data_IF_041595677423
#
_entry.id   IF_041595677423
#
_cell.length_a   1.000
_cell.length_b   1.000
_cell.length_c   1.000
_cell.angle_alpha   90.00
_cell.angle_beta   90.00
_cell.angle_gamma   90.00
#
_symmetry.space_group_name_H-M   'P 1'
#
loop_
_entity.id
_entity.type
_entity.pdbx_description
1 polymer ?
#
# COMPACT_ATOMS: atom_id res chain seq x y z
N UNK A 1 13.35 23.59 13.66
CA UNK A 1 13.37 24.16 12.18
C UNK A 1 13.14 22.97 11.38
N UNK A 2 11.82 22.54 11.14
CA UNK A 2 11.63 21.22 11.01
C UNK A 2 11.48 21.12 8.86
N UNK A 3 12.38 19.95 8.92
CA UNK A 3 12.42 19.50 7.63
C UNK A 3 11.15 18.50 8.02
N UNK A 4 10.13 18.42 7.30
CA UNK A 4 8.67 18.03 7.34
C UNK A 4 9.52 17.04 5.74
N UNK A 5 9.99 15.52 6.30
CA UNK A 5 10.25 14.97 5.32
C UNK A 5 8.96 14.92 4.22
N UNK A 6 9.34 15.28 3.03
CA UNK A 6 7.60 15.13 1.97
C UNK A 6 8.05 13.87 1.45
N UNK A 7 7.27 12.88 1.91
CA UNK A 7 7.20 11.17 1.12
C UNK A 7 6.86 11.74 -0.54
N UNK A 8 7.61 12.41 -1.21
CA UNK A 8 8.32 11.79 -2.42
C UNK A 8 7.78 9.98 -2.64
N UNK A 9 6.43 9.67 -2.71
CA UNK A 9 6.10 8.64 -3.22
C UNK A 9 6.03 8.76 -4.67
N UNK A 10 6.68 7.65 -5.78
CA UNK A 10 6.76 7.59 -7.06
C UNK A 10 5.60 7.97 -7.86
N UNK A 11 4.88 8.56 -7.93
CA UNK A 11 3.63 8.95 -8.62
C UNK A 11 3.64 8.75 -10.02
N UNK A 12 3.40 7.32 -10.00
CA UNK A 12 3.27 7.13 -11.60
C UNK A 12 2.13 6.95 -11.34
N UNK A 13 0.94 7.87 -11.49
CA UNK A 13 -0.18 7.69 -12.30
C UNK A 13 -0.99 9.51 -12.48
N UNK A 14 -1.90 9.48 -12.71
CA UNK A 14 -2.84 10.48 -12.87
C UNK A 14 -3.55 10.66 -11.51
N UNK A 15 -3.52 9.60 -11.40
CA UNK A 15 -4.45 9.81 -9.54
C UNK A 15 -3.73 10.53 -8.67
N UNK A 16 -2.71 11.01 -7.95
CA UNK A 16 -2.55 12.11 -7.64
C UNK A 16 -2.63 13.30 -7.76
N UNK A 17 -2.86 13.89 -9.15
CA UNK A 17 -3.03 15.08 -9.74
C UNK A 17 -4.80 15.44 -9.54
N UNK A 18 -5.76 14.11 -9.16
CA UNK A 18 -6.76 14.04 -9.14
C UNK A 18 -7.94 14.07 -7.65
N UNK A 19 -6.42 13.98 -6.71
CA UNK A 19 -6.51 14.32 -5.16
C UNK A 19 -6.69 16.09 -5.28
N UNK A 20 -7.91 16.47 -5.51
CA UNK A 20 -7.81 18.17 -5.30
C UNK A 20 -9.30 18.12 -3.51
N UNK A 21 -9.40 18.79 -2.52
CA UNK A 21 -7.90 19.85 -2.57
C UNK A 21 -6.84 19.19 -2.08
N UNK A 22 -5.43 19.19 -2.10
CA UNK A 22 -4.67 18.99 -1.40
C UNK A 22 -5.49 19.34 0.07
N UNK A 23 -6.02 18.40 0.60
CA UNK A 23 -6.33 18.12 1.85
C UNK A 23 -4.97 17.07 2.09
N UNK A 24 -3.68 17.99 2.48
CA UNK A 24 -2.74 17.79 3.45
C UNK A 24 -3.53 16.00 3.76
N UNK A 25 -3.25 15.51 3.63
CA UNK A 25 -3.25 13.79 4.48
C UNK A 25 -3.16 14.44 5.56
N UNK A 26 -4.18 14.65 6.67
CA UNK A 26 -3.75 15.27 8.17
C UNK A 26 -3.21 14.54 8.82
N UNK A 27 -1.60 14.94 8.60
CA UNK A 27 -0.58 13.88 8.88
C UNK A 27 -0.99 12.73 9.61
N UNK A 28 -1.44 11.69 8.83
CA UNK A 28 -2.06 10.61 9.27
C UNK A 28 -0.65 10.03 10.21
N UNK A 29 -1.22 10.17 11.32
CA UNK A 29 0.23 9.45 12.36
C UNK A 29 -0.15 8.32 11.76
N UNK A 30 0.94 7.45 10.55
CA UNK A 30 1.81 6.01 10.99
C UNK A 30 2.25 6.44 11.90
N UNK A 31 2.13 6.97 13.02
CA UNK A 31 2.41 6.43 14.26
C UNK A 31 2.23 5.60 14.71
N UNK A 32 2.73 3.92 14.92
CA UNK A 32 2.26 2.95 15.88
C UNK A 32 1.32 2.20 16.35
N UNK A 33 0.89 1.87 14.87
CA UNK A 33 -0.10 0.59 14.68
C UNK A 33 0.67 -0.57 15.06
N UNK A 34 2.02 -0.85 15.26
CA UNK A 34 3.06 -1.74 15.76
C UNK A 34 3.58 -2.30 14.81
N UNK A 35 3.16 -1.79 13.33
CA UNK A 35 3.77 -2.43 12.08
C UNK A 35 5.51 -1.85 11.56
N UNK A 36 5.91 -2.17 10.69
CA UNK A 36 7.53 -1.43 10.50
C UNK A 36 7.25 0.07 9.39
N UNK A 37 8.31 0.50 9.14
CA UNK A 37 8.51 1.85 8.21
C UNK A 37 8.14 1.75 7.51
N UNK A 38 7.16 2.74 6.57
CA UNK A 38 6.52 2.83 5.69
C UNK A 38 7.15 3.21 4.44
N UNK A 39 7.81 2.06 3.40
CA UNK A 39 8.90 1.78 2.14
C UNK A 39 8.16 2.35 1.15
N UNK A 40 6.77 2.01 0.91
CA UNK A 40 6.11 2.75 -0.51
C UNK A 40 4.71 2.82 -0.09
N UNK A 41 4.39 3.95 -0.90
CA UNK A 41 2.75 4.17 -1.15
C UNK A 41 1.73 4.70 -2.16
N UNK A 42 0.90 4.51 -2.31
CA UNK A 42 -0.14 4.83 -3.73
C UNK A 42 -1.18 5.39 -3.50
N UNK A 43 -1.88 5.92 -4.07
CA UNK A 43 -3.70 6.51 -3.93
C UNK A 43 -4.16 5.61 -4.99
N UNK A 44 -5.12 5.04 -4.88
CA UNK A 44 -5.91 4.23 -5.96
C UNK A 44 -6.37 5.52 -7.33
N UNK A 45 -7.16 5.24 -8.20
CA UNK A 45 -7.20 5.84 -9.39
C UNK A 45 -8.16 7.28 -9.43
N UNK A 46 -8.93 7.36 -8.42
CA UNK A 46 -10.15 8.28 -7.71
C UNK A 46 -9.77 9.09 -7.28
N UNK A 47 -8.80 8.72 -6.29
CA UNK A 47 -8.09 9.25 -5.14
C UNK A 47 -8.41 9.01 -3.87
N UNK A 48 -9.70 8.46 -3.39
CA UNK A 48 -10.81 8.16 -2.28
C UNK A 48 -9.71 7.29 -1.62
N UNK A 49 -8.74 6.45 -1.94
CA UNK A 49 -7.79 5.67 -0.97
C UNK A 49 -6.28 6.15 -0.98
N UNK A 50 -5.80 6.18 -0.21
CA UNK A 50 -4.14 6.04 -0.03
C UNK A 50 -3.61 4.43 0.50
N UNK A 51 -3.01 4.10 0.12
CA UNK A 51 -2.15 2.66 0.74
C UNK A 51 -0.81 2.90 0.55
N UNK A 52 -0.40 2.34 1.77
CA UNK A 52 1.21 1.96 1.76
C UNK A 52 1.68 0.45 2.21
N UNK A 53 2.89 0.41 1.70
CA UNK A 53 3.10 -1.00 2.55
C UNK A 53 4.89 -0.84 3.39
N UNK A 54 5.13 -1.53 4.43
CA UNK A 54 6.10 -1.66 4.95
C UNK A 54 6.91 -2.44 4.99
N UNK A 55 8.56 -2.18 5.90
CA UNK A 55 9.51 -2.76 5.70
C UNK A 55 8.98 -4.30 6.65
N UNK A 56 8.29 -4.74 7.10
CA UNK A 56 7.51 -5.71 7.30
C UNK A 56 6.79 -6.73 6.38
N UNK A 57 6.85 -5.78 5.05
CA UNK A 57 5.83 -6.60 4.49
C UNK A 57 4.07 -6.64 4.66
N UNK A 58 3.87 -5.85 5.56
CA UNK A 58 2.60 -5.63 5.97
C UNK A 58 2.01 -4.76 5.28
N UNK A 59 0.63 -4.23 4.37
CA UNK A 59 -0.06 -3.12 3.65
C UNK A 59 -1.05 -2.50 4.40
N UNK A 60 -1.52 -1.31 4.43
CA UNK A 60 -2.45 -1.20 4.80
C UNK A 60 -3.52 0.07 4.06
N UNK A 61 -4.08 0.47 4.13
CA UNK A 61 -5.46 1.39 3.43
C UNK A 61 -6.51 2.22 4.28
N UNK A 62 -6.48 3.91 3.80
CA UNK A 62 -7.34 5.02 4.57
C UNK A 62 -8.08 5.66 3.33
N UNK A 63 -9.20 5.25 3.75
CA UNK A 63 -9.86 7.09 3.16
C UNK A 63 -9.26 8.01 3.52
N UNK A 64 -9.15 8.76 1.72
CA UNK A 64 -8.41 9.73 1.74
C UNK A 64 -9.06 11.33 2.73
N UNK A 65 -10.32 11.34 2.37
CA UNK A 65 -11.33 11.91 3.10
C UNK A 65 -11.18 12.09 4.87
N UNK A 66 -11.32 11.12 4.85
CA UNK A 66 -11.53 10.93 6.81
C UNK A 66 -10.51 10.96 7.26
N UNK A 67 -9.51 10.27 6.75
CA UNK A 67 -8.00 9.45 7.37
C UNK A 67 -8.44 8.20 8.27
N UNK A 68 -9.70 7.51 8.10
CA UNK A 68 -9.64 6.09 8.62
C UNK A 68 -9.00 5.57 7.90
N UNK A 69 -8.66 4.31 8.22
CA UNK A 69 -8.58 2.88 7.90
C UNK A 69 -9.50 2.25 6.63
N UNK A 70 -9.25 2.07 5.91
CA UNK A 70 -10.37 1.13 4.97
C UNK A 70 -11.01 0.23 5.21
N UNK A 71 -10.08 -0.60 5.68
CA UNK A 71 -10.23 -2.22 5.90
C UNK A 71 -9.03 -2.62 7.04
N UNK A 72 -9.26 -3.53 6.90
CA UNK A 72 -7.74 -4.68 8.14
C UNK A 72 -6.71 -4.30 7.47
N UNK A 73 -5.70 -4.54 8.25
CA UNK A 73 -4.03 -4.67 7.57
C UNK A 73 -4.01 -5.80 6.75
N UNK A 74 -3.33 -5.52 5.71
CA UNK A 74 -3.51 -7.01 5.02
C UNK A 74 -1.21 -7.36 5.48
N UNK A 75 -1.86 -8.25 6.37
CA UNK A 75 -0.18 -9.09 6.92
C UNK A 75 0.03 -10.32 5.54
N UNK A 76 1.43 -10.11 5.32
CA UNK A 76 1.57 -11.76 4.65
C UNK A 76 1.16 -12.82 5.36
N UNK A 77 0.99 -13.50 4.02
CA UNK A 77 0.53 -15.12 4.92
C UNK A 77 2.10 -15.92 5.80
N UNK A 78 1.32 -16.03 6.84
CA UNK A 78 2.36 -16.88 7.72
C UNK A 78 3.38 -17.86 6.93
N UNK A 79 2.69 -18.92 5.83
CA UNK A 79 3.20 -19.68 4.79
C UNK A 79 4.06 -19.09 3.93
N UNK A 80 4.41 -17.91 3.71
CA UNK A 80 4.91 -17.25 2.39
C UNK A 80 6.19 -16.80 3.68
N UNK A 81 7.55 -16.60 3.02
CA UNK A 81 8.50 -16.03 3.32
C UNK A 81 8.41 -14.36 3.77
N UNK A 82 8.81 -14.29 5.00
CA UNK A 82 8.66 -12.45 5.11
C UNK A 82 9.37 -11.45 4.25
N UNK A 83 9.10 -10.24 4.35
CA UNK A 83 9.59 -9.41 3.14
C UNK A 83 9.13 -7.98 3.17
N UNK A 84 9.90 -7.57 2.79
CA UNK A 84 9.59 -5.90 2.67
C UNK A 84 8.48 -5.48 1.58
N UNK A 85 8.15 -4.64 2.08
CA UNK A 85 6.88 -4.09 0.44
C UNK A 85 7.41 -3.21 -0.43
N UNK A 86 8.42 -3.84 -1.60
CA UNK A 86 8.92 -3.32 -2.27
C UNK A 86 8.30 -1.85 -3.21
N UNK A 87 6.92 -2.75 -3.92
CA UNK A 87 6.00 -2.07 -4.68
C UNK A 87 4.47 -2.53 -4.56
N UNK A 88 3.51 -1.79 -4.57
CA UNK A 88 2.32 -1.44 -4.43
C UNK A 88 1.82 -1.00 -5.49
N UNK A 89 1.20 -1.36 -6.44
CA UNK A 89 0.00 -0.81 -7.44
C UNK A 89 -1.36 -0.88 -7.23
N UNK A 90 -2.56 0.07 -7.57
CA UNK A 90 -3.87 -0.43 -7.67
C UNK A 90 -4.16 -0.64 -8.96
N UNK A 91 -5.04 -1.87 -9.81
CA UNK A 91 -5.04 -1.74 -10.84
C UNK A 91 -5.74 -0.77 -11.02
N UNK A 92 -5.29 -0.08 -12.57
CA UNK A 92 -5.53 1.28 -13.27
C UNK A 92 -6.73 1.36 -13.83
N UNK A 93 -7.42 -0.49 -13.96
CA UNK A 93 -8.98 -0.55 -14.85
C UNK A 93 -9.83 -1.72 -14.10
N UNK A 94 -10.88 -1.11 -14.44
CA UNK A 94 -12.76 -1.70 -13.90
C UNK A 94 -12.66 -1.57 -12.90
N UNK A 95 -13.93 -2.37 -12.31
CA UNK A 95 -14.85 -1.82 -11.00
C UNK A 95 -13.93 -2.47 -9.93
N UNK A 96 -12.50 -2.70 -9.79
CA UNK A 96 -11.72 -3.22 -8.92
C UNK A 96 -11.05 -2.06 -8.08
N UNK A 97 -11.53 -0.93 -8.33
CA UNK A 97 -10.58 0.13 -7.89
C UNK A 97 -10.23 -0.32 -6.47
N UNK A 98 -10.83 -0.94 -5.90
CA UNK A 98 -9.83 -1.24 -4.02
C UNK A 98 -8.80 -2.37 -4.23
N UNK A 99 -8.51 -3.28 -5.40
CA UNK A 99 -7.52 -3.88 -5.77
C UNK A 99 -6.34 -3.76 -6.07
N UNK A 100 -5.01 -4.11 -5.57
CA UNK A 100 -3.73 -3.50 -5.90
C UNK A 100 -3.15 -5.29 -5.78
N UNK A 101 -2.01 -4.61 -6.43
CA UNK A 101 -0.72 -5.79 -6.35
C UNK A 101 0.56 -5.42 -5.42
N UNK A 102 0.77 -6.24 -4.53
CA UNK A 102 2.41 -6.07 -3.59
C UNK A 102 3.03 -6.86 -4.18
N UNK A 103 4.14 -6.73 -4.39
CA UNK A 103 5.23 -7.32 -4.63
C UNK A 103 6.57 -7.38 -2.95
N UNK A 104 6.94 -8.15 -2.85
CA UNK A 104 7.82 -8.51 -1.72
C UNK A 104 9.31 -8.66 -2.28
N UNK A 105 10.07 -8.16 -1.08
CA UNK A 105 11.51 -8.37 -0.98
C UNK A 105 12.04 -10.02 -1.39
N UNK A 106 11.04 -10.53 -0.68
CA UNK A 106 11.20 -11.99 -0.69
C UNK A 106 10.86 -13.23 -2.03
N UNK A 107 10.75 -12.48 -2.83
CA UNK A 107 10.03 -12.48 -4.32
C UNK A 107 8.38 -13.06 -4.60
N UNK A 108 7.74 -12.64 -3.34
CA UNK A 108 6.15 -13.13 -3.55
C UNK A 108 5.63 -11.91 -4.37
N UNK A 109 4.45 -12.15 -4.54
CA UNK A 109 3.48 -11.41 -5.86
C UNK A 109 1.93 -11.75 -5.45
N UNK A 110 1.24 -10.76 -4.98
CA UNK A 110 -0.26 -11.14 -4.11
C UNK A 110 -1.15 -9.87 -4.60
N UNK A 111 -2.45 -10.11 -4.82
CA UNK A 111 -3.62 -9.34 -5.10
C UNK A 111 -4.28 -9.47 -4.00
N UNK A 112 -4.37 -7.86 -3.58
CA UNK A 112 -5.39 -7.35 -2.06
C UNK A 112 -6.39 -7.00 -2.55
N UNK A 113 -7.72 -7.16 -1.77
CA UNK A 113 -8.78 -6.43 -1.77
C UNK A 113 -8.84 -5.56 -0.73
N UNK A 114 -8.46 -4.11 -0.40
CA UNK A 114 -8.43 -3.45 0.64
C UNK A 114 -9.50 -3.02 1.10
N UNK A 115 -10.46 -3.01 1.32
CA UNK A 115 -11.41 -2.92 1.41
C UNK A 115 -12.02 -3.84 2.36
N UNK A 116 -12.01 -5.25 2.09
CA UNK A 116 -12.38 -6.16 2.43
C UNK A 116 -11.65 -7.48 3.20
N UNK A 117 -10.15 -6.86 2.82
CA UNK A 117 -9.13 -7.40 3.44
C UNK A 117 -9.12 -8.82 2.81
N UNK A 118 -9.48 -9.28 2.14
CA UNK A 118 -9.16 -10.32 1.16
C UNK A 118 -7.90 -10.47 0.46
N UNK A 119 -7.28 -11.38 0.29
CA UNK A 119 -6.45 -12.25 -0.69
C UNK A 119 -7.05 -12.23 -1.76
N UNK A 120 -6.59 -11.75 -3.16
CA UNK A 120 -7.42 -12.72 -4.14
C UNK A 120 -6.48 -13.39 -5.35
N UNK A 121 -7.25 -14.98 -5.13
CA UNK A 121 -6.17 -15.79 -5.45
C UNK A 121 -4.96 -16.29 -5.13
N UNK A 122 -4.04 -17.52 -5.65
CA UNK A 122 -2.45 -17.94 -5.20
C UNK A 122 -1.90 -16.77 -5.18
N UNK A 123 -0.92 -16.48 -3.92
CA UNK A 123 0.48 -15.55 -4.25
C UNK A 123 1.31 -16.23 -5.63
N UNK A 124 1.75 -15.68 -6.41
CA UNK A 124 3.00 -16.01 -7.08
C UNK A 124 4.22 -16.34 -5.96
N UNK A 125 4.83 -16.88 -5.91
CA UNK A 125 6.42 -17.23 -4.87
C UNK A 125 7.08 -17.50 -6.09
N UNK A 126 8.51 -16.82 -6.29
CA UNK A 126 9.47 -17.28 -7.27
C UNK A 126 11.17 -17.39 -6.60
N UNK A 127 10.93 -19.01 -6.69
CA UNK A 127 12.20 -19.46 -5.03
C UNK A 127 13.83 -18.39 -6.04
N UNK A 128 14.05 -17.68 -5.30
CA UNK A 128 15.55 -17.14 -5.35
C UNK A 128 15.47 -15.70 -6.13
N UNK A 129 14.18 -15.01 -6.51
CA UNK A 129 14.03 -14.06 -7.12
C UNK A 129 13.75 -12.87 -5.55
N UNK A 130 14.34 -13.37 -4.89
CA UNK A 130 14.69 -11.99 -3.47
C UNK A 130 15.49 -11.13 -3.91
N UNK A 131 14.87 -9.68 -3.73
CA UNK A 131 15.77 -8.35 -3.66
C UNK A 131 16.33 -8.13 -2.32
N UNK A 132 17.53 -8.60 -1.75
CA UNK A 132 18.17 -8.38 -0.24
C UNK A 132 18.52 -9.31 0.22
#
# INVERSE_FOLDING_TARGET
>A
GDCALLLRGDVADESAERAKPPRLLREIPAAHDGHGRPQCGRFNRDGTLFAYGCDDGVVQAFHVDTGHRAGVAFAPSPNLPEGVCTALRFLPAGDNANVCVVATSAGVIQHHHLTSGKTLGAPIVEANNGVF
#
